data_IF_597263007535
#
_entry.id   IF_597263007535
#
_cell.length_a   1.000
_cell.length_b   1.000
_cell.length_c   1.000
_cell.angle_alpha   90.00
_cell.angle_beta   90.00
_cell.angle_gamma   90.00
#
_symmetry.space_group_name_H-M   'P 1'
#
loop_
_entity.id
_entity.type
_entity.pdbx_description
1 polymer ?
#
# COMPACT_ATOMS: atom_id res chain seq x y z
N UNK A 1 15.28 0.88 13.15
CA UNK A 1 14.11 1.11 11.75
C UNK A 1 13.49 2.39 11.64
N UNK A 2 13.68 3.26 11.98
CA UNK A 2 13.08 4.80 11.38
C UNK A 2 14.54 5.45 10.43
N UNK A 3 15.67 5.26 10.43
CA UNK A 3 16.66 5.58 9.57
C UNK A 3 16.49 5.05 8.20
N UNK A 4 16.18 3.63 8.10
CA UNK A 4 16.23 3.41 6.42
C UNK A 4 15.12 2.25 6.29
N UNK A 5 14.11 3.13 6.06
CA UNK A 5 12.32 2.45 6.16
C UNK A 5 12.47 1.42 4.82
N UNK A 6 13.43 1.75 3.72
CA UNK A 6 13.31 1.01 2.52
C UNK A 6 14.09 -0.53 2.53
N UNK A 7 14.72 -0.35 3.58
CA UNK A 7 15.23 -2.17 3.93
C UNK A 7 14.30 -2.87 4.76
N UNK A 8 13.21 -2.61 5.16
CA UNK A 8 12.00 -3.22 5.42
C UNK A 8 11.17 -3.97 4.07
N UNK A 9 11.05 -4.53 3.50
CA UNK A 9 10.79 -5.16 2.20
C UNK A 9 10.37 -6.28 2.65
N UNK A 10 9.43 -7.34 1.61
CA UNK A 10 8.88 -8.44 1.44
C UNK A 10 10.20 -9.62 1.99
N UNK A 11 11.51 -9.45 1.62
CA UNK A 11 12.37 -10.18 2.08
C UNK A 11 12.93 -10.14 3.58
N UNK A 12 12.97 -9.17 4.19
CA UNK A 12 13.28 -9.00 5.55
C UNK A 12 12.35 -9.49 6.51
N UNK A 13 10.46 -8.94 5.89
CA UNK A 13 9.85 -10.18 6.44
C UNK A 13 9.41 -11.42 6.74
N UNK A 14 10.17 -12.11 5.18
CA UNK A 14 10.36 -13.50 5.44
C UNK A 14 11.30 -14.28 6.65
N UNK A 15 12.30 -13.63 6.46
CA UNK A 15 13.53 -13.43 7.30
C UNK A 15 12.93 -13.56 8.80
N UNK A 16 12.93 -11.84 8.94
CA UNK A 16 12.25 -11.99 10.52
C UNK A 16 11.00 -12.70 10.90
N UNK A 17 9.79 -13.87 10.03
CA UNK A 17 8.96 -14.78 10.41
C UNK A 17 9.63 -15.70 10.46
N UNK A 18 10.92 -16.44 9.78
CA UNK A 18 11.58 -17.67 9.85
C UNK A 18 12.17 -17.47 11.13
N UNK A 19 12.95 -16.62 11.90
CA UNK A 19 13.43 -15.98 13.31
C UNK A 19 12.64 -16.28 14.45
N UNK A 20 11.18 -15.95 14.08
CA UNK A 20 9.99 -16.00 15.22
C UNK A 20 10.09 -17.78 15.10
N UNK A 21 10.21 -18.11 14.05
CA UNK A 21 9.03 -19.70 13.86
C UNK A 21 10.36 -20.33 14.68
N UNK A 22 11.30 -19.91 14.34
CA UNK A 22 12.80 -21.02 15.46
C UNK A 22 12.71 -20.66 16.16
N UNK A 23 13.10 -19.06 16.66
CA UNK A 23 12.64 -19.15 18.62
C UNK A 23 11.43 -19.66 19.09
N UNK A 24 10.61 -20.15 18.50
CA UNK A 24 9.12 -20.94 19.16
C UNK A 24 9.62 -22.25 19.12
N UNK A 25 10.21 -22.96 18.37
CA UNK A 25 10.53 -24.12 18.10
C UNK A 25 11.82 -24.57 19.06
N UNK A 26 12.77 -23.95 19.63
CA UNK A 26 13.67 -24.07 20.61
C UNK A 26 13.46 -23.57 21.99
N UNK A 27 11.93 -23.05 22.38
CA UNK A 27 11.55 -23.07 23.86
C UNK A 27 12.01 -21.12 23.93
N UNK A 28 12.45 -20.72 23.18
CA UNK A 28 13.31 -19.06 23.49
C UNK A 28 12.21 -18.26 23.68
N UNK A 29 11.09 -18.31 24.43
CA UNK A 29 9.85 -17.47 24.61
C UNK A 29 10.28 -16.17 24.35
N UNK A 30 10.57 -15.99 25.46
CA UNK A 30 11.45 -14.37 25.44
C UNK A 30 11.86 -13.78 24.57
N UNK A 31 12.58 -14.60 23.21
CA UNK A 31 13.37 -14.28 22.00
C UNK A 31 12.20 -14.22 20.70
N UNK A 32 11.16 -15.33 20.84
CA UNK A 32 10.15 -14.97 20.05
C UNK A 32 9.47 -13.54 20.32
N UNK A 33 8.87 -13.48 21.49
CA UNK A 33 8.01 -12.16 21.82
C UNK A 33 8.86 -10.70 21.17
N UNK A 34 10.13 -10.89 22.06
CA UNK A 34 10.78 -9.78 21.17
C UNK A 34 10.87 -9.42 19.27
N UNK A 35 11.04 -10.28 18.99
CA UNK A 35 10.60 -10.61 17.22
C UNK A 35 9.40 -10.31 16.50
N UNK A 36 8.51 -10.90 17.53
CA UNK A 36 7.25 -10.57 17.38
C UNK A 36 6.46 -9.20 17.14
N UNK A 37 7.36 -8.59 18.49
CA UNK A 37 7.04 -6.92 18.60
C UNK A 37 7.96 -6.33 17.79
N UNK A 38 9.02 -6.47 16.96
CA UNK A 38 10.16 -6.38 16.02
C UNK A 38 9.25 -6.47 14.70
N UNK A 39 8.16 -7.64 14.37
CA UNK A 39 7.21 -7.93 13.07
C UNK A 39 6.16 -6.84 13.93
N UNK A 40 5.46 -6.64 14.62
CA UNK A 40 4.63 -5.37 14.26
C UNK A 40 5.05 -4.51 14.20
N UNK A 41 6.26 -4.10 14.39
CA UNK A 41 6.51 -2.63 14.11
C UNK A 41 6.82 -2.66 12.49
N UNK A 42 7.77 -3.35 12.37
CA UNK A 42 8.01 -3.61 10.91
C UNK A 42 6.73 -3.03 9.58
N UNK A 43 5.83 -4.18 10.28
CA UNK A 43 4.57 -4.31 9.87
C UNK A 43 3.90 -2.74 9.78
N UNK A 44 3.59 -2.21 11.05
CA UNK A 44 3.56 -0.68 11.31
C UNK A 44 4.30 0.20 10.31
N UNK A 45 5.98 0.15 10.34
CA UNK A 45 6.39 1.26 9.33
C UNK A 45 6.16 0.32 7.64
N UNK A 46 5.78 -0.29 7.15
CA UNK A 46 5.92 -0.54 6.13
C UNK A 46 4.29 0.01 5.71
N UNK A 47 2.79 -0.47 6.38
CA UNK A 47 1.71 0.76 6.58
C UNK A 47 2.04 1.90 6.47
N UNK A 48 3.05 2.46 7.81
CA UNK A 48 2.90 3.96 7.03
C UNK A 48 4.03 4.60 5.78
N UNK A 49 4.85 3.69 5.25
CA UNK A 49 5.25 3.87 3.76
C UNK A 49 4.30 3.63 2.64
N UNK A 50 2.86 3.20 3.39
CA UNK A 50 1.71 3.19 2.74
C UNK A 50 1.04 4.14 2.45
N UNK A 51 1.46 5.19 2.04
CA UNK A 51 1.32 6.79 1.77
C UNK A 51 -0.80 6.80 1.73
N UNK A 52 -1.28 7.46 2.57
CA UNK A 52 -2.63 7.28 2.62
C UNK A 52 -3.49 7.49 1.38
N UNK A 53 -2.78 8.00 0.13
CA UNK A 53 -3.21 7.97 -0.87
C UNK A 53 -3.39 6.72 -1.63
N UNK A 54 -2.31 5.77 -1.04
CA UNK A 54 -2.18 4.40 -1.97
C UNK A 54 -2.93 3.32 -1.49
N UNK A 55 -3.40 3.66 -0.53
CA UNK A 55 -4.78 2.99 0.58
C UNK A 55 -5.78 3.54 -0.21
N UNK A 56 -6.42 4.73 0.09
CA UNK A 56 -6.97 5.11 -1.20
C UNK A 56 -7.32 4.90 -2.39
N UNK A 57 -6.34 4.63 -3.23
CA UNK A 57 -6.60 4.02 -4.41
C UNK A 57 -6.98 3.04 -4.47
N UNK A 58 -6.40 1.60 -3.43
CA UNK A 58 -6.44 0.48 -3.45
C UNK A 58 -7.88 0.58 -3.25
N UNK A 59 -8.57 1.24 -2.17
CA UNK A 59 -9.90 1.47 -1.83
C UNK A 59 -10.73 1.45 -3.56
N UNK A 60 -10.17 2.42 -3.83
CA UNK A 60 -11.15 2.99 -5.22
C UNK A 60 -11.00 1.90 -6.32
N UNK A 61 -9.97 1.38 -6.75
CA UNK A 61 -10.22 0.24 -7.62
C UNK A 61 -10.89 -1.20 -7.21
N UNK A 62 -11.61 -1.25 -5.81
CA UNK A 62 -12.21 -2.28 -5.39
C UNK A 62 -13.48 -1.67 -5.31
N UNK A 63 -14.38 -0.49 -5.55
CA UNK A 63 -15.38 -0.19 -5.34
C UNK A 63 -15.94 -0.57 -6.73
N UNK A 64 -17.32 -1.37 -6.89
CA UNK A 64 -17.73 -1.44 -7.79
C UNK A 64 -19.14 -0.82 -8.19
N UNK A 65 -19.28 -0.12 -7.92
CA UNK A 65 -20.16 1.25 -7.68
C UNK A 65 -19.74 2.58 -8.10
N UNK A 66 -19.51 2.80 -9.52
CA UNK A 66 -19.29 4.01 -10.00
C UNK A 66 -19.85 5.26 -9.47
N UNK A 67 -21.25 5.48 -8.94
CA UNK A 67 -21.74 6.60 -8.15
C UNK A 67 -20.98 6.53 -6.97
N UNK A 68 -20.32 5.62 -6.30
CA UNK A 68 -20.31 5.44 -4.82
C UNK A 68 -18.87 5.92 -5.25
N UNK A 69 -18.16 5.66 -6.07
CA UNK A 69 -16.65 6.04 -6.78
C UNK A 69 -16.28 7.23 -6.56
N UNK A 70 -17.26 7.69 -7.34
CA UNK A 70 -17.42 9.41 -8.12
C UNK A 70 -17.53 10.41 -6.34
N UNK A 71 -18.09 10.15 -5.95
CA UNK A 71 -18.69 10.87 -4.86
C UNK A 71 -17.04 10.33 -3.55
N UNK A 72 -17.01 9.43 -3.63
CA UNK A 72 -15.66 9.11 -2.76
C UNK A 72 -14.40 10.29 -3.91
N UNK A 73 -13.85 10.33 -4.99
CA UNK A 73 -13.20 11.24 -5.93
C UNK A 73 -13.11 12.40 -5.22
N UNK A 74 -14.60 12.84 -5.68
CA UNK A 74 -14.63 14.18 -5.63
C UNK A 74 -14.74 14.69 -4.05
N UNK A 75 -14.60 13.81 -3.38
CA UNK A 75 -15.05 14.44 -1.83
C UNK A 75 -13.20 14.39 -1.68
N UNK A 76 -12.36 13.46 -1.57
CA UNK A 76 -10.81 13.59 -1.35
C UNK A 76 -9.86 13.80 -1.87
N UNK A 77 -9.99 13.51 -3.95
CA UNK A 77 -9.29 13.74 -4.91
C UNK A 77 -8.81 15.20 -4.71
N UNK A 78 -9.58 16.52 -4.25
CA UNK A 78 -8.87 17.70 -4.35
C UNK A 78 -7.66 18.00 -2.88
N UNK A 79 -7.69 17.37 -1.99
CA UNK A 79 -7.09 17.29 -0.89
C UNK A 79 -5.63 16.71 -1.33
N UNK A 80 -5.42 16.26 -2.18
CA UNK A 80 -4.06 15.82 -2.65
C UNK A 80 -4.33 16.72 -3.55
N UNK A 81 -4.81 17.05 -4.53
CA UNK A 81 -4.09 17.57 -5.84
C UNK A 81 -3.59 17.22 -6.76
N UNK A 82 -2.62 17.56 -7.47
CA UNK A 82 -1.51 17.49 -8.92
C UNK A 82 -0.70 16.16 -8.24
N UNK A 83 -0.67 15.82 -6.95
CA UNK A 83 0.28 15.29 -6.64
C UNK A 83 -0.38 13.57 -6.69
N UNK A 84 -1.55 13.97 -6.56
CA UNK A 84 -2.04 12.14 -6.63
C UNK A 84 -2.28 11.71 -8.45
N UNK A 85 -1.73 12.47 -9.53
CA UNK A 85 -2.08 12.31 -10.50
C UNK A 85 -0.82 11.46 -10.97
N UNK A 86 0.33 11.73 -10.10
CA UNK A 86 1.83 11.56 -10.64
C UNK A 86 1.81 9.99 -9.75
N UNK A 87 0.93 10.12 -8.35
CA UNK A 87 1.26 8.71 -7.78
C UNK A 87 0.50 7.72 -8.75
N UNK A 88 -0.97 8.27 -9.21
CA UNK A 88 -1.41 7.44 -10.29
C UNK A 88 -0.83 6.90 -11.50
N UNK A 89 0.00 7.57 -11.95
CA UNK A 89 0.71 7.31 -13.10
C UNK A 89 2.14 6.54 -12.86
N UNK A 90 2.51 6.78 -11.77
CA UNK A 90 3.36 5.16 -10.95
C UNK A 90 2.71 4.26 -10.78
N UNK A 91 1.83 3.98 -10.25
CA UNK A 91 0.83 2.98 -10.10
C UNK A 91 0.43 1.64 -11.39
N UNK A 92 -0.64 3.06 -11.83
CA UNK A 92 -0.77 2.32 -13.73
C UNK A 92 1.10 1.55 -14.28
N UNK A 93 2.09 2.04 -14.12
CA UNK A 93 2.83 1.67 -14.93
C UNK A 93 3.49 0.19 -13.94
N UNK A 94 3.56 0.17 -13.00
CA UNK A 94 3.55 -0.70 -11.73
C UNK A 94 2.35 -1.68 -12.08
N UNK A 95 1.35 -1.51 -12.44
CA UNK A 95 0.26 -2.39 -13.44
C UNK A 95 0.28 -3.14 -14.58
N UNK A 96 0.93 -2.55 -15.38
CA UNK A 96 1.81 -2.65 -16.61
C UNK A 96 2.74 -3.58 -16.41
N UNK A 97 3.73 -3.42 -15.60
CA UNK A 97 4.56 -4.22 -15.73
C UNK A 97 3.90 -5.10 -15.38
N UNK A 98 3.24 -5.19 -14.11
CA UNK A 98 2.63 -7.25 -13.29
C UNK A 98 1.63 -8.15 -14.62
N UNK A 99 1.11 -7.26 -15.58
CA UNK A 99 0.25 -7.69 -16.33
C UNK A 99 -1.26 -7.70 -16.17
N UNK A 100 -1.54 -6.38 -14.85
CA UNK A 100 -2.60 -6.79 -15.06
C UNK A 100 -4.01 -5.82 -15.64
N UNK A 101 -3.91 -6.28 -16.86
CA UNK A 101 -4.91 -5.87 -17.89
C UNK A 101 -6.44 -4.89 -17.47
N UNK A 102 -6.99 -5.86 -16.13
CA UNK A 102 -8.29 -5.25 -15.93
C UNK A 102 -8.07 -3.96 -14.85
N UNK A 103 -6.87 -4.35 -14.22
CA UNK A 103 -6.78 -3.47 -12.74
C UNK A 103 -6.45 -2.17 -13.70
N UNK A 104 -5.33 -2.24 -15.01
CA UNK A 104 -5.00 -0.72 -15.50
C UNK A 104 -6.53 -0.38 -16.24
N UNK A 105 -7.00 -0.98 -17.20
CA UNK A 105 -8.50 -0.17 -17.43
C UNK A 105 -9.19 0.11 -16.56
N UNK A 106 -9.35 0.25 -15.04
CA UNK A 106 -9.80 0.58 -14.16
C UNK A 106 -9.53 1.66 -13.63
N UNK A 107 -7.82 2.06 -13.70
CA UNK A 107 -7.20 2.47 -12.97
C UNK A 107 -7.18 3.91 -14.10
N UNK A 108 -7.13 3.64 -15.36
CA UNK A 108 -7.49 4.74 -15.93
C UNK A 108 -8.47 5.46 -16.04
N UNK A 109 -9.92 5.18 -15.89
CA UNK A 109 -11.38 5.53 -15.84
C UNK A 109 -11.45 6.20 -14.07
N UNK A 110 -10.60 5.85 -13.46
CA UNK A 110 -10.55 6.53 -12.08
C UNK A 110 -9.52 7.93 -12.50
N UNK A 111 -8.46 7.60 -13.20
CA UNK A 111 -7.44 8.63 -13.53
C UNK A 111 -8.25 9.77 -14.40
N UNK A 112 -8.92 9.48 -14.95
CA UNK A 112 -10.14 10.42 -15.46
C UNK A 112 -10.69 11.36 -14.54
N UNK A 113 -11.65 10.90 -13.98
CA UNK A 113 -12.44 10.85 -12.88
C UNK A 113 -11.66 12.56 -11.89
N UNK A 114 -10.50 11.66 -11.68
CA UNK A 114 -9.45 12.41 -10.25
C UNK A 114 -9.12 13.66 -11.18
N UNK A 115 -8.94 13.51 -12.05
CA UNK A 115 -8.22 14.67 -13.05
C UNK A 115 -9.51 15.51 -12.87
N UNK A 116 -10.63 15.59 -13.37
CA UNK A 116 -11.84 16.44 -13.46
C UNK A 116 -11.78 17.19 -12.01
N UNK A 117 -11.60 16.07 -11.00
CA UNK A 117 -12.37 16.67 -9.71
C UNK A 117 -10.73 17.61 -8.74
N UNK A 118 -9.92 17.68 -9.21
CA UNK A 118 -8.64 18.37 -9.11
C UNK A 118 -8.58 19.55 -9.94
N UNK A 119 -8.94 19.24 -11.20
CA UNK A 119 -9.03 20.65 -12.04
C UNK A 119 -9.51 22.03 -11.16
#
# INVERSE_FOLDING_TARGET
LEANPHLVDDQFMAVLSMNIQEAQHHGHQDMADKLTHLYEHAVELLRAQMSPELVMLNDWLNIEDDTELANQIQQQAPQYGSDLLRLMDAVEDMLKEQGQAEALTKMASIRQMVAQAVQ
#
